data_IF_943857976276
#
_entry.id   IF_943857976276
#
_cell.length_a   1.000
_cell.length_b   1.000
_cell.length_c   1.000
_cell.angle_alpha   90.00
_cell.angle_beta   90.00
_cell.angle_gamma   90.00
#
_symmetry.space_group_name_H-M   'P 1'
#
loop_
_entity.id
_entity.type
_entity.pdbx_description
1 polymer ?
#
# COMPACT_ATOMS: atom_id res chain seq x y z
N UNK A 1 1.44 50.35 -52.24
CA UNK A 1 1.42 48.69 -52.44
C UNK A 1 2.71 48.59 -51.19
N UNK A 2 4.16 48.86 -51.47
CA UNK A 2 4.96 48.78 -50.77
C UNK A 2 4.82 48.90 -49.21
N UNK A 3 3.87 49.93 -48.66
CA UNK A 3 3.97 50.39 -47.48
C UNK A 3 3.27 49.51 -46.73
N UNK A 4 2.59 48.81 -47.22
CA UNK A 4 1.28 47.51 -47.05
C UNK A 4 1.91 46.56 -46.49
N UNK A 5 3.11 45.96 -47.34
CA UNK A 5 3.72 44.82 -47.23
C UNK A 5 5.18 44.89 -46.26
N UNK A 6 5.32 46.50 -45.59
CA UNK A 6 6.30 46.17 -44.06
C UNK A 6 5.23 46.42 -43.14
N UNK A 7 3.72 46.85 -43.04
CA UNK A 7 3.30 46.48 -42.09
C UNK A 7 3.24 45.09 -41.64
N UNK A 8 2.36 44.77 -42.63
CA UNK A 8 2.44 43.17 -42.58
C UNK A 8 3.74 42.30 -42.29
N UNK A 9 4.86 42.73 -42.58
CA UNK A 9 5.91 41.67 -41.68
C UNK A 9 6.52 41.97 -40.78
N UNK A 10 5.72 43.45 -39.94
CA UNK A 10 6.01 44.02 -38.77
C UNK A 10 5.33 43.63 -38.01
N UNK A 11 3.96 43.53 -38.22
CA UNK A 11 3.09 42.83 -37.79
C UNK A 11 3.12 41.13 -37.14
N UNK A 12 3.59 40.41 -38.40
CA UNK A 12 3.93 39.29 -37.86
C UNK A 12 4.98 38.47 -37.31
N UNK A 13 6.40 39.93 -37.01
CA UNK A 13 7.14 39.75 -36.01
C UNK A 13 6.91 40.00 -34.78
N UNK A 14 5.32 39.97 -34.09
CA UNK A 14 5.42 40.93 -32.62
C UNK A 14 4.65 39.21 -32.09
N UNK A 15 4.23 38.21 -32.92
CA UNK A 15 3.75 37.25 -32.35
C UNK A 15 4.47 36.14 -32.03
N UNK A 16 5.48 35.94 -31.37
CA UNK A 16 6.47 34.73 -31.49
C UNK A 16 7.23 35.17 -29.85
N UNK A 17 7.46 35.79 -29.51
CA UNK A 17 7.80 36.13 -28.02
C UNK A 17 7.14 34.81 -27.10
N UNK A 18 8.12 33.46 -27.00
CA UNK A 18 7.52 32.43 -26.29
C UNK A 18 7.88 33.26 -24.42
N UNK A 19 6.20 33.79 -24.14
CA UNK A 19 6.80 34.11 -22.41
C UNK A 19 6.60 33.11 -21.90
N UNK A 20 7.85 32.79 -21.60
CA UNK A 20 7.60 31.59 -20.71
C UNK A 20 6.38 31.80 -19.50
N UNK A 21 5.40 31.70 -19.06
CA UNK A 21 4.46 32.05 -18.03
C UNK A 21 4.55 31.17 -16.79
N UNK A 22 5.19 32.32 -15.60
CA UNK A 22 6.00 31.46 -14.69
C UNK A 22 4.49 31.00 -13.79
N UNK A 23 3.46 31.60 -13.93
CA UNK A 23 2.30 31.31 -13.68
C UNK A 23 1.01 31.90 -14.87
N UNK A 24 0.15 30.81 -15.20
CA UNK A 24 -1.06 31.08 -16.15
C UNK A 24 -2.28 30.75 -15.98
N UNK A 25 -3.10 31.78 -16.31
CA UNK A 25 -4.73 30.81 -15.65
C UNK A 25 -5.26 30.76 -16.71
N UNK A 26 -5.65 30.16 -17.28
CA UNK A 26 -6.42 29.80 -18.55
C UNK A 26 -7.93 29.79 -18.30
N UNK A 27 -9.16 30.37 -19.69
CA UNK A 27 -10.43 30.47 -19.75
C UNK A 27 -10.95 29.44 -19.09
N UNK A 28 -10.41 28.57 -18.67
CA UNK A 28 -11.15 27.28 -18.27
C UNK A 28 -10.72 27.42 -16.35
N UNK A 29 -9.94 28.05 -15.71
CA UNK A 29 -9.69 28.24 -14.54
C UNK A 29 -8.63 27.40 -14.20
N UNK A 30 -7.66 26.91 -15.12
CA UNK A 30 -6.48 26.07 -15.03
C UNK A 30 -5.54 26.91 -14.33
N UNK A 31 -4.93 26.33 -13.49
CA UNK A 31 -3.67 27.06 -13.22
C UNK A 31 -2.16 26.64 -13.75
N UNK A 32 -1.24 26.94 -15.05
CA UNK A 32 -0.32 26.22 -15.22
C UNK A 32 0.84 27.30 -14.06
N UNK A 33 1.60 26.47 -13.59
CA UNK A 33 3.02 26.97 -13.03
C UNK A 33 4.45 26.44 -14.17
N UNK A 34 5.30 27.32 -15.02
CA UNK A 34 6.34 26.93 -16.27
C UNK A 34 5.21 26.15 -17.07
N UNK A 35 4.06 26.09 -17.47
CA UNK A 35 2.74 25.44 -18.53
C UNK A 35 1.71 26.47 -18.36
N UNK A 36 2.14 26.75 -19.95
CA UNK A 36 1.29 27.56 -21.21
C UNK A 36 0.05 26.84 -21.47
N UNK A 37 -0.26 25.81 -21.41
CA UNK A 37 -1.72 24.94 -21.56
C UNK A 37 -1.68 24.13 -20.68
N UNK A 38 -2.26 24.50 -19.87
CA UNK A 38 -2.72 22.93 -18.61
C UNK A 38 -3.47 22.44 -19.24
N UNK A 39 -3.33 21.27 -18.44
CA UNK A 39 -4.12 20.46 -19.09
C UNK A 39 -4.82 19.66 -17.73
N UNK A 40 -4.61 20.28 -16.50
CA UNK A 40 -4.76 20.05 -15.08
C UNK A 40 -5.08 21.09 -14.27
N UNK A 41 -6.13 21.40 -13.46
CA UNK A 41 -6.63 22.28 -12.57
C UNK A 41 -5.65 22.67 -12.03
N UNK A 42 -4.34 22.25 -11.54
CA UNK A 42 -2.91 22.51 -11.67
C UNK A 42 -2.30 22.36 -12.41
N UNK A 43 -1.15 22.52 -13.11
CA UNK A 43 -0.74 21.84 -14.06
C UNK A 43 0.85 22.12 -14.22
N UNK A 44 1.67 21.50 -12.74
CA UNK A 44 3.13 22.64 -12.99
C UNK A 44 4.26 21.55 -13.61
N UNK A 45 4.96 22.49 -14.51
CA UNK A 45 5.79 21.76 -15.53
C UNK A 45 7.05 21.50 -14.63
N UNK A 46 7.79 21.27 -13.87
CA UNK A 46 9.05 21.37 -12.96
C UNK A 46 8.61 20.77 -11.72
N UNK A 47 9.23 20.59 -10.86
CA UNK A 47 9.25 20.16 -9.49
C UNK A 47 8.83 21.15 -8.00
N UNK A 48 7.92 20.70 -7.59
CA UNK A 48 7.24 20.91 -6.40
C UNK A 48 7.97 20.81 -4.92
N UNK A 49 7.84 21.56 -4.56
CA UNK A 49 8.18 22.10 -3.15
C UNK A 49 7.25 22.42 -1.85
N UNK A 50 6.62 21.74 -1.37
CA UNK A 50 6.06 22.34 0.06
C UNK A 50 6.78 22.24 1.17
N UNK A 51 6.83 23.83 1.85
CA UNK A 51 7.59 24.16 2.99
C UNK A 51 6.53 24.72 4.05
N UNK A 52 7.16 24.08 5.07
CA UNK A 52 6.07 23.59 6.37
C UNK A 52 6.78 24.29 7.16
N UNK A 53 5.65 24.54 8.48
CA UNK A 53 6.85 25.23 9.78
C UNK A 53 8.09 24.23 10.27
N UNK A 54 9.02 25.05 10.53
CA UNK A 54 10.18 24.19 11.28
C UNK A 54 10.87 23.09 10.54
N UNK A 55 11.26 23.83 8.87
CA UNK A 55 11.98 23.47 8.45
C UNK A 55 11.85 22.53 7.60
N UNK A 56 10.35 21.40 7.64
CA UNK A 56 10.27 20.07 7.13
C UNK A 56 9.53 20.36 5.74
N UNK A 57 10.13 19.80 5.07
CA UNK A 57 9.52 20.19 3.47
C UNK A 57 9.20 18.75 2.82
N UNK A 58 8.28 18.71 2.04
CA UNK A 58 7.79 17.17 0.92
C UNK A 58 7.98 17.78 -0.56
N UNK A 59 9.08 17.23 -1.13
CA UNK A 59 8.81 17.77 -2.61
C UNK A 59 8.45 16.60 -3.34
N UNK A 60 7.71 17.02 -4.72
CA UNK A 60 7.22 16.55 -5.78
C UNK A 60 8.89 16.36 -7.12
N UNK A 61 9.55 15.57 -7.14
CA UNK A 61 10.32 15.62 -8.22
C UNK A 61 10.53 14.63 -9.06
N UNK A 62 10.63 14.51 -10.52
CA UNK A 62 10.79 13.24 -11.32
C UNK A 62 9.27 12.69 -10.96
N UNK A 63 9.31 11.43 -11.17
CA UNK A 63 8.32 10.51 -10.37
C UNK A 63 8.03 10.23 -8.86
N UNK A 64 8.42 11.21 -8.07
CA UNK A 64 8.76 10.59 -6.44
C UNK A 64 8.23 11.67 -5.83
N UNK A 65 7.22 11.24 -5.01
CA UNK A 65 7.23 12.20 -3.58
C UNK A 65 7.93 11.74 -2.21
N UNK A 66 8.46 13.00 -2.10
CA UNK A 66 9.76 12.04 -0.94
C UNK A 66 9.17 13.33 0.43
N UNK A 67 9.72 13.53 1.72
CA UNK A 67 10.26 14.50 2.42
C UNK A 67 11.59 14.95 2.54
N UNK A 68 11.82 15.40 3.21
CA UNK A 68 13.60 16.29 3.31
C UNK A 68 14.54 15.23 4.67
N UNK A 69 14.84 14.64 3.80
CA UNK A 69 15.02 13.15 4.38
C UNK A 69 16.31 13.97 5.67
N UNK A 70 16.80 15.19 5.96
CA UNK A 70 17.68 15.64 7.28
C UNK A 70 16.51 15.85 8.65
N UNK A 71 14.97 15.69 8.08
CA UNK A 71 14.26 15.66 9.20
C UNK A 71 13.43 14.50 9.48
N UNK A 72 12.46 14.38 10.87
CA UNK A 72 11.46 13.11 10.70
C UNK A 72 10.36 13.87 10.14
N UNK A 73 10.21 13.84 8.68
CA UNK A 73 8.55 13.97 8.38
C UNK A 73 7.86 12.68 7.85
N UNK A 74 6.64 12.33 9.08
CA UNK A 74 5.84 11.41 8.93
C UNK A 74 4.74 12.19 7.65
N UNK A 75 4.22 10.55 7.00
CA UNK A 75 3.15 10.78 6.08
C UNK A 75 1.87 10.11 7.26
N UNK A 76 1.23 11.48 7.96
CA UNK A 76 -0.19 11.47 8.43
C UNK A 76 0.41 11.81 9.77
N UNK A 77 -0.37 11.67 10.93
CA UNK A 77 -0.21 11.47 12.61
C UNK A 77 -0.85 10.81 12.90
N UNK A 78 -0.42 10.89 14.42
CA UNK A 78 -1.98 9.91 15.33
C UNK A 78 -2.95 10.27 15.22
N UNK A 79 -3.87 11.56 15.03
CA UNK A 79 -5.01 12.06 15.13
C UNK A 79 -5.39 12.62 13.60
N UNK A 80 -4.25 12.16 12.68
CA UNK A 80 -4.57 12.08 11.20
C UNK A 80 -4.08 10.89 10.53
N UNK A 81 -4.30 10.17 10.18
CA UNK A 81 -3.85 9.02 9.75
C UNK A 81 -4.69 8.39 8.11
N UNK A 82 -3.59 8.41 6.71
CA UNK A 82 -4.60 7.86 5.97
C UNK A 82 -5.51 7.08 6.01
N UNK A 83 -6.53 6.67 5.42
CA UNK A 83 -7.72 5.49 5.66
C UNK A 83 -7.08 4.20 4.98
N UNK A 84 -5.93 4.36 3.85
CA UNK A 84 -5.86 3.56 3.02
C UNK A 84 -4.31 3.66 2.05
N UNK A 85 -3.77 3.11 1.89
CA UNK A 85 -2.32 2.78 0.85
C UNK A 85 -2.49 1.88 0.35
N UNK A 86 -2.44 2.34 -1.27
CA UNK A 86 -2.82 1.35 -2.40
C UNK A 86 -1.66 1.58 -2.71
N UNK A 87 -0.37 0.04 -2.88
CA UNK A 87 0.76 0.25 -3.38
C UNK A 87 0.89 -1.38 -4.17
N UNK A 88 1.52 -1.28 -4.85
CA UNK A 88 2.44 -2.52 -5.74
C UNK A 88 3.06 -3.06 -4.99
N UNK A 89 3.96 -2.46 -4.49
CA UNK A 89 5.17 -2.99 -3.37
C UNK A 89 5.70 -1.92 -2.64
N UNK A 90 5.87 -2.17 -1.13
CA UNK A 90 6.13 -1.24 0.15
C UNK A 90 7.58 -1.84 0.59
N UNK A 91 8.11 -1.19 0.56
CA UNK A 91 9.97 -0.99 1.33
C UNK A 91 9.69 -0.75 2.25
N UNK A 92 10.68 -1.10 3.37
CA UNK A 92 10.57 -0.31 4.82
C UNK A 92 11.95 -0.69 4.94
N UNK A 93 12.67 -0.09 5.88
CA UNK A 93 14.05 0.00 6.22
C UNK A 93 13.96 -1.14 7.80
N UNK A 94 12.08 -0.78 8.16
CA UNK A 94 11.66 -0.92 9.60
C UNK A 94 10.71 -1.79 9.54
N UNK A 95 10.15 -3.10 10.53
CA UNK A 95 8.73 -3.42 10.55
C UNK A 95 8.05 -2.85 10.50
N UNK A 96 6.44 -2.18 9.87
CA UNK A 96 5.67 -1.16 10.29
C UNK A 96 5.20 -1.89 11.31
N UNK A 97 4.58 -0.54 12.44
CA UNK A 97 4.12 -0.69 13.87
C UNK A 97 2.76 -0.96 14.16
N UNK A 98 2.07 -2.00 14.26
CA UNK A 98 0.50 -1.81 14.35
C UNK A 98 0.08 -1.86 15.87
N UNK A 99 -0.74 -0.76 16.29
CA UNK A 99 -0.87 -0.64 17.73
C UNK A 99 -1.87 -1.51 18.27
N UNK A 100 -1.20 -2.16 19.30
CA UNK A 100 -1.82 -3.21 20.29
C UNK A 100 -1.86 -3.05 21.79
N UNK A 101 -1.98 -2.21 22.47
CA UNK A 101 -2.08 -2.00 23.42
C UNK A 101 -3.44 -2.28 24.32
N UNK A 102 -3.51 -2.84 25.39
CA UNK A 102 -4.40 -3.34 25.81
C UNK A 102 -5.53 -2.10 26.29
N UNK A 103 -5.46 -0.98 26.23
CA UNK A 103 -6.18 0.35 26.10
C UNK A 103 -6.97 0.50 25.02
N UNK A 104 -6.35 0.36 24.25
CA UNK A 104 -7.03 0.24 22.23
C UNK A 104 -8.14 -1.08 22.28
N UNK A 105 -8.15 -2.22 23.16
CA UNK A 105 -8.87 -3.11 22.69
C UNK A 105 -10.30 -3.44 23.57
N UNK A 106 -10.89 -3.88 23.27
CA UNK A 106 -12.38 -4.52 24.47
C UNK A 106 -12.30 -6.25 23.79
N UNK A 107 -13.00 -6.27 24.82
CA UNK A 107 -13.43 -8.04 24.64
C UNK A 107 -12.53 -8.76 24.12
N UNK A 108 -11.70 -8.75 25.17
CA UNK A 108 -10.22 -10.00 24.99
C UNK A 108 -10.91 -11.06 25.53
N UNK A 109 -10.76 -11.90 24.36
CA UNK A 109 -11.22 -13.48 24.86
C UNK A 109 -9.44 -14.27 24.54
N UNK A 110 -9.60 -15.01 25.44
CA UNK A 110 -8.17 -16.28 25.17
C UNK A 110 -8.77 -16.85 23.68
N UNK A 111 -7.77 -17.34 22.79
CA UNK A 111 -7.85 -18.24 21.81
C UNK A 111 -7.82 -19.45 22.10
N UNK A 112 -8.95 -19.82 22.09
CA UNK A 112 -9.46 -21.81 22.52
C UNK A 112 -8.79 -22.83 21.21
N UNK A 113 -9.11 -23.80 21.33
CA UNK A 113 -8.32 -25.02 20.31
C UNK A 113 -8.24 -24.25 18.94
N UNK A 114 -7.44 -23.95 18.08
CA UNK A 114 -7.59 -23.70 16.87
C UNK A 114 -7.01 -24.68 15.54
N UNK A 115 -6.52 -26.16 16.18
CA UNK A 115 -5.95 -26.54 15.60
C UNK A 115 -6.46 -27.17 14.15
N UNK A 116 -7.42 -27.83 14.84
CA UNK A 116 -8.37 -28.19 13.63
C UNK A 116 -8.75 -27.21 13.16
N UNK A 117 -9.69 -26.65 13.11
CA UNK A 117 -9.26 -25.38 11.54
C UNK A 117 -8.20 -24.95 11.17
N UNK A 118 -7.17 -24.76 11.94
CA UNK A 118 -5.94 -24.87 10.56
C UNK A 118 -5.39 -25.76 10.11
N UNK A 119 -5.70 -26.88 10.41
CA UNK A 119 -5.54 -28.26 9.27
C UNK A 119 -6.50 -28.13 8.18
N UNK A 120 -7.50 -27.46 8.59
CA UNK A 120 -8.96 -26.87 7.30
C UNK A 120 -8.17 -26.40 5.87
N UNK A 121 -6.93 -25.84 6.27
CA UNK A 121 -5.81 -24.41 5.22
C UNK A 121 -5.60 -25.17 4.15
N UNK A 122 -4.77 -24.61 2.78
CA UNK A 122 -4.58 -25.37 2.23
C UNK A 122 -3.55 -24.44 1.51
N UNK A 123 -2.49 -23.94 2.29
CA UNK A 123 -1.04 -23.42 1.09
C UNK A 123 -1.08 -23.50 0.34
N UNK A 124 -0.77 -22.93 -1.19
CA UNK A 124 -0.64 -22.77 -2.30
C UNK A 124 0.04 -22.35 -2.62
N UNK A 125 0.82 -21.99 -3.67
CA UNK A 125 1.65 -21.42 -4.54
C UNK A 125 0.75 -21.06 -5.85
N UNK A 126 0.90 -19.51 -6.20
CA UNK A 126 0.50 -18.95 -7.52
C UNK A 126 0.77 -17.90 -7.83
N UNK A 127 0.29 -17.69 -9.29
CA UNK A 127 0.89 -16.19 -10.03
C UNK A 127 -0.29 -15.14 -9.90
N UNK A 128 -0.27 -14.11 -9.90
CA UNK A 128 -1.33 -13.44 -10.48
C UNK A 128 -1.66 -13.03 -11.65
N UNK A 129 -2.75 -13.24 -11.76
CA UNK A 129 -3.25 -13.14 -13.30
C UNK A 129 -3.44 -11.59 -13.63
N UNK A 130 -2.75 -11.22 -14.93
CA UNK A 130 -1.96 -10.23 -15.41
C UNK A 130 -3.28 -9.60 -16.61
N UNK A 131 -3.73 -9.92 -16.27
CA UNK A 131 -5.61 -9.73 -17.17
C UNK A 131 -6.42 -9.37 -16.22
N UNK A 132 -6.24 -8.80 -14.84
CA UNK A 132 -7.00 -7.89 -13.74
C UNK A 132 -6.72 -6.47 -13.87
N UNK A 133 -7.07 -5.90 -14.15
CA UNK A 133 -7.27 -4.18 -14.20
C UNK A 133 -6.80 -3.91 -12.71
N UNK A 134 -7.32 -4.37 -11.88
CA UNK A 134 -7.28 -3.99 -10.78
C UNK A 134 -6.18 -3.88 -10.30
N UNK A 135 -5.19 -4.86 -10.55
CA UNK A 135 -4.20 -5.20 -9.83
C UNK A 135 -3.10 -4.55 -9.87
N UNK A 136 -2.58 -3.92 -11.44
CA UNK A 136 -1.58 -3.13 -12.09
C UNK A 136 -0.48 -3.62 -12.42
N UNK A 137 -0.29 -5.04 -12.32
CA UNK A 137 0.52 -6.27 -12.40
C UNK A 137 1.43 -5.82 -13.75
N UNK A 138 2.88 -5.77 -13.72
CA UNK A 138 3.92 -5.58 -14.83
C UNK A 138 4.05 -6.82 -15.49
N UNK A 139 3.22 -7.23 -16.51
CA UNK A 139 2.78 -8.24 -17.43
C UNK A 139 4.01 -8.88 -18.04
N UNK A 140 5.31 -8.41 -17.69
CA UNK A 140 6.52 -8.65 -17.94
C UNK A 140 7.42 -9.80 -16.67
N UNK A 141 6.23 -9.55 -15.89
CA UNK A 141 7.01 -10.26 -14.46
C UNK A 141 6.11 -11.12 -13.82
N UNK A 142 5.96 -12.61 -14.50
CA UNK A 142 5.30 -13.57 -13.63
C UNK A 142 5.85 -13.93 -12.31
N UNK A 143 5.81 -13.46 -11.63
CA UNK A 143 6.28 -13.71 -10.15
C UNK A 143 5.19 -14.89 -9.31
N UNK A 144 6.51 -16.10 -9.22
CA UNK A 144 5.97 -17.15 -8.20
C UNK A 144 5.48 -16.75 -6.86
N UNK A 145 4.70 -17.03 -6.10
CA UNK A 145 3.70 -16.19 -4.57
C UNK A 145 3.40 -17.92 -4.26
N UNK A 146 3.43 -17.55 -2.74
CA UNK A 146 2.83 -18.40 -1.25
C UNK A 146 1.53 -17.69 -0.60
N UNK A 147 0.98 -18.59 -0.49
CA UNK A 147 -0.12 -18.28 0.12
C UNK A 147 -1.51 -18.79 0.34
N UNK A 148 -2.60 -18.04 0.18
CA UNK A 148 -4.35 -19.44 0.78
C UNK A 148 -4.95 -18.46 -0.88
N UNK A 149 -5.85 -19.38 -1.04
CA UNK A 149 -7.31 -18.53 -1.61
C UNK A 149 -7.77 -18.16 -0.56
N UNK A 150 -8.41 -17.12 -0.64
CA UNK A 150 -9.21 -16.06 0.23
C UNK A 150 -10.65 -16.56 0.70
N UNK A 151 -11.40 -17.22 -0.13
CA UNK A 151 -12.77 -18.27 -0.34
C UNK A 151 -12.61 -18.97 0.57
N UNK A 152 -11.21 -20.24 0.31
CA UNK A 152 -11.18 -21.53 1.25
C UNK A 152 -11.03 -20.87 2.71
N UNK A 153 -10.17 -19.83 2.76
CA UNK A 153 -10.00 -19.21 4.07
C UNK A 153 -11.20 -18.55 5.14
N UNK A 154 -11.99 -17.89 3.80
CA UNK A 154 -13.28 -17.38 4.31
C UNK A 154 -14.03 -18.24 5.19
N UNK A 155 -14.03 -19.86 4.36
CA UNK A 155 -14.71 -20.36 5.43
C UNK A 155 -15.01 -20.76 6.93
N UNK A 156 -13.49 -20.75 7.00
CA UNK A 156 -12.98 -21.08 8.34
C UNK A 156 -12.13 -19.95 9.19
N UNK A 157 -11.93 -18.63 8.57
CA UNK A 157 -11.86 -17.52 9.40
C UNK A 157 -12.65 -16.49 8.19
N UNK A 158 -13.87 -16.23 8.64
CA UNK A 158 -14.12 -15.11 7.69
C UNK A 158 -14.13 -13.48 8.06
N UNK A 159 -13.64 -13.72 9.48
CA UNK A 159 -13.39 -12.15 9.95
C UNK A 159 -11.51 -12.37 9.99
N UNK A 160 -10.45 -12.45 8.45
CA UNK A 160 -9.35 -12.62 7.90
C UNK A 160 -9.44 -12.04 6.65
N UNK A 161 -10.75 -12.39 5.98
CA UNK A 161 -10.57 -12.01 4.63
C UNK A 161 -11.69 -10.85 4.59
N UNK A 162 -11.43 -9.74 3.37
CA UNK A 162 -12.06 -8.50 3.38
C UNK A 162 -12.18 -8.48 1.45
N UNK A 163 -13.08 -7.20 1.40
CA UNK A 163 -13.04 -7.07 -0.18
C UNK A 163 -12.31 -5.65 -0.06
N UNK A 164 -11.76 -5.58 -1.42
CA UNK A 164 -11.49 -4.54 -1.86
C UNK A 164 -11.28 -4.38 -3.40
N UNK A 165 -11.14 -3.02 -3.82
CA UNK A 165 -11.61 -2.70 -5.24
C UNK A 165 -12.65 -2.73 -6.17
N UNK A 166 -12.89 -3.75 -7.07
CA UNK A 166 -13.97 -4.15 -7.98
C UNK A 166 -14.70 -6.14 -7.21
N UNK A 167 -14.76 -5.82 -5.73
CA UNK A 167 -15.57 -7.39 -5.00
C UNK A 167 -14.34 -8.36 -4.78
N UNK A 168 -13.12 -7.92 -5.56
CA UNK A 168 -12.04 -8.73 -4.82
C UNK A 168 -11.71 -9.10 -3.69
N UNK A 169 -11.33 -10.37 -3.13
CA UNK A 169 -11.68 -10.88 -1.99
C UNK A 169 -9.59 -10.83 -1.91
N UNK A 170 -9.14 -10.37 -0.35
CA UNK A 170 -7.51 -10.40 0.42
C UNK A 170 -7.84 -11.12 1.77
N UNK A 171 -6.67 -10.79 2.11
CA UNK A 171 -6.15 -12.06 3.22
C UNK A 171 -5.34 -10.73 4.50
N UNK A 172 -6.12 -10.54 5.47
CA UNK A 172 -5.31 -10.21 6.46
C UNK A 172 -4.32 -10.93 7.12
N UNK A 173 -2.71 -11.55 6.50
CA UNK A 173 -1.79 -12.21 7.03
C UNK A 173 -1.79 -12.22 7.78
N UNK A 174 -1.04 -11.14 8.67
CA UNK A 174 -0.54 -10.73 10.13
C UNK A 174 -1.77 -11.54 11.46
N UNK A 175 -3.42 -11.55 10.72
CA UNK A 175 -4.38 -12.12 11.71
C UNK A 175 -4.25 -13.64 12.13
N UNK A 176 -3.01 -14.13 11.14
CA UNK A 176 -3.03 -16.06 11.32
C UNK A 176 -1.97 -15.82 12.39
N UNK A 177 -0.98 -14.66 12.63
CA UNK A 177 0.07 -15.49 13.16
C UNK A 177 -0.01 -15.72 14.84
N UNK A 178 -1.17 -14.74 15.53
CA UNK A 178 -1.27 -15.48 17.27
C UNK A 178 -2.32 -16.88 16.55
N UNK A 179 -3.13 -17.31 15.91
CA UNK A 179 -3.83 -18.45 15.44
C UNK A 179 -2.13 -19.37 15.09
N UNK A 180 -1.62 -19.52 14.64
CA UNK A 180 -0.53 -20.54 14.04
C UNK A 180 0.34 -20.69 15.84
N UNK A 181 0.51 -19.56 16.50
CA UNK A 181 1.16 -19.74 17.84
C UNK A 181 0.12 -20.32 18.51
N UNK A 182 -0.97 -20.47 18.86
CA UNK A 182 -2.22 -21.02 19.23
C UNK A 182 -1.94 -22.70 18.77
N UNK A 183 -1.95 -22.56 17.78
CA UNK A 183 -2.03 -24.36 16.62
C UNK A 183 -0.46 -24.81 17.34
N UNK A 184 0.38 -24.42 17.50
CA UNK A 184 2.02 -24.91 18.30
C UNK A 184 1.51 -24.99 19.50
N UNK A 185 0.81 -23.94 20.56
CA UNK A 185 0.22 -24.57 21.89
C UNK A 185 -0.02 -25.81 21.60
N UNK A 186 -1.25 -25.87 21.20
CA UNK A 186 -1.75 -27.10 21.24
C UNK A 186 -1.51 -28.49 20.75
N UNK A 187 -0.62 -28.12 19.77
CA UNK A 187 0.01 -29.06 19.30
C UNK A 187 1.13 -29.85 20.39
N UNK A 188 1.90 -28.99 20.99
CA UNK A 188 2.91 -28.92 22.18
C UNK A 188 2.22 -29.73 23.34
N UNK A 189 0.76 -29.85 23.63
CA UNK A 189 0.03 -30.17 24.71
C UNK A 189 -0.23 -31.46 24.31
N UNK A 190 -0.64 -32.05 23.06
CA UNK A 190 -0.62 -33.35 22.77
C UNK A 190 0.85 -34.07 22.68
N UNK A 191 1.54 -33.69 22.18
CA UNK A 191 2.97 -34.15 22.57
C UNK A 191 3.42 -34.56 23.25
N UNK A 192 2.86 -33.26 24.27
CA UNK A 192 3.67 -34.06 26.11
C UNK A 192 2.88 -34.72 26.77
N UNK A 193 1.46 -35.09 26.64
CA UNK A 193 0.19 -35.98 26.76
C UNK A 193 0.72 -37.95 26.04
N UNK A 194 1.03 -37.81 24.63
CA UNK A 194 1.85 -38.56 24.10
C UNK A 194 3.10 -38.96 24.25
N UNK A 195 4.18 -38.29 25.07
CA UNK A 195 5.56 -38.62 25.30
C UNK A 195 5.13 -38.53 26.68
N UNK A 196 4.38 -38.39 27.59
CA UNK A 196 3.93 -39.13 28.97
C UNK A 196 3.33 -40.16 28.62
N UNK A 197 2.32 -40.89 27.84
CA UNK A 197 1.79 -41.83 27.49
C UNK A 197 3.08 -42.91 27.45
N UNK A 198 3.89 -42.71 26.28
CA UNK A 198 4.68 -44.01 26.16
C UNK A 198 5.61 -44.16 26.74
N UNK A 199 6.13 -42.68 27.62
CA UNK A 199 7.42 -43.33 29.20
C UNK A 199 6.41 -44.13 30.18
N UNK A 200 4.87 -43.97 30.43
CA UNK A 200 4.26 -45.08 31.25
C UNK A 200 4.08 -46.19 30.74
N UNK A 201 4.17 -46.51 29.56
CA UNK A 201 3.79 -47.80 28.79
C UNK A 201 5.36 -48.65 28.46
N UNK A 202 6.28 -47.77 28.23
CA UNK A 202 7.88 -48.19 28.52
C UNK A 202 8.45 -48.93 29.74
N UNK A 203 7.53 -48.25 30.77
CA UNK A 203 7.90 -48.40 32.21
C UNK A 203 7.27 -49.54 32.88
N UNK A 204 6.11 -50.31 32.03
CA UNK A 204 5.23 -51.73 32.47
C UNK A 204 5.79 -52.76 31.44
N UNK A 205 6.65 -52.55 30.69
CA UNK A 205 7.53 -53.33 30.02
C UNK A 205 8.81 -54.08 30.44
N UNK A 206 9.69 -52.72 31.27
CA UNK A 206 10.62 -53.26 32.33
C UNK A 206 10.01 -54.12 33.53
#
# INVERSE_FOLDING_TARGET
>A
MKKLTLILVLCSFVLSSNLSAQIKVNSSGYVGINNTNPTYRLDVNGDMKLVTSGGKNFFMSGSSFYANPSYNADLGSTSYMWYRIYATYAYFTYNPVIGSDSKIKSNIKDLTTVKDKIKLLRPVTYNLKSDIPELQIDKSNNVLQYGFIAEELQSVFPEMVTTWGNDLLGIRYTDLIPVLVQAIKDQQTEIDALTKRVSDLESKIK
#
